data_IF_727853379705
#
_entry.id   IF_727853379705
#
_cell.length_a   1.000
_cell.length_b   1.000
_cell.length_c   1.000
_cell.angle_alpha   90.00
_cell.angle_beta   90.00
_cell.angle_gamma   90.00
#
_symmetry.space_group_name_H-M   'P 1'
#
loop_
_entity.id
_entity.type
_entity.pdbx_description
1 polymer ?
#
# COMPACT_ATOMS: atom_id res chain seq x y z
N UNK A 1 18.70 17.47 11.01
CA UNK A 1 18.52 17.17 9.49
C UNK A 1 18.03 15.86 9.37
N UNK A 2 16.63 15.42 9.24
CA UNK A 2 16.88 13.63 8.62
C UNK A 2 16.79 13.47 7.21
N UNK A 3 17.68 13.00 6.74
CA UNK A 3 18.34 12.52 5.49
C UNK A 3 17.18 11.21 5.46
N UNK A 4 16.36 10.97 4.10
CA UNK A 4 15.64 9.99 3.77
C UNK A 4 16.68 9.25 3.03
N UNK A 5 17.34 7.69 3.60
CA UNK A 5 17.55 6.77 2.34
C UNK A 5 16.95 6.79 1.50
N UNK A 6 17.89 6.89 0.07
CA UNK A 6 17.59 6.57 -1.33
C UNK A 6 17.74 4.85 -1.46
N UNK A 7 16.56 4.76 -2.39
CA UNK A 7 16.38 3.12 -2.19
C UNK A 7 16.44 3.32 -4.14
N UNK A 8 17.35 2.51 -4.63
CA UNK A 8 17.50 2.57 -5.94
C UNK A 8 16.21 1.42 -6.24
N UNK A 9 16.27 1.45 -7.86
CA UNK A 9 15.10 0.84 -8.44
C UNK A 9 15.56 -0.49 -8.42
N UNK A 10 16.79 -1.01 -8.64
CA UNK A 10 17.14 -2.36 -8.10
C UNK A 10 16.57 -2.90 -6.92
N UNK A 11 16.82 -2.04 -5.85
CA UNK A 11 16.39 -2.63 -4.42
C UNK A 11 14.99 -2.82 -4.17
N UNK A 12 13.83 -1.88 -4.99
CA UNK A 12 12.52 -1.68 -4.76
C UNK A 12 12.26 -2.81 -5.99
N UNK A 13 12.71 -3.39 -6.79
CA UNK A 13 12.42 -3.93 -7.52
C UNK A 13 12.31 -5.56 -6.67
N UNK A 14 13.60 -5.74 -6.22
CA UNK A 14 14.09 -6.85 -5.28
C UNK A 14 13.08 -7.37 -3.78
N UNK A 15 12.67 -5.71 -3.44
CA UNK A 15 11.85 -6.05 -2.37
C UNK A 15 10.60 -6.02 -2.74
N UNK A 16 9.93 -5.74 -4.00
CA UNK A 16 8.75 -6.02 -4.89
C UNK A 16 8.32 -7.94 -4.90
N UNK A 17 9.87 -8.50 -5.57
CA UNK A 17 9.51 -10.03 -5.84
C UNK A 17 9.54 -10.46 -4.61
N UNK A 18 10.20 -10.26 -3.01
CA UNK A 18 10.60 -11.24 -1.91
C UNK A 18 9.55 -10.50 -1.23
N UNK A 19 8.61 -9.98 -1.18
CA UNK A 19 7.54 -9.43 0.22
C UNK A 19 6.42 -9.43 0.10
N UNK A 20 5.66 -9.28 -0.95
CA UNK A 20 4.95 -9.21 -1.42
C UNK A 20 3.86 -9.76 -2.57
N UNK A 21 2.82 -10.51 -3.06
CA UNK A 21 2.09 -10.80 -4.16
C UNK A 21 0.68 -10.17 -3.49
N UNK A 22 0.35 -9.08 -5.26
CA UNK A 22 -0.78 -8.42 -5.02
C UNK A 22 -1.68 -9.16 -5.38
N UNK A 23 -3.37 -9.09 -4.89
CA UNK A 23 -4.60 -10.05 -5.38
C UNK A 23 -4.96 -8.62 -7.16
N UNK A 24 -5.97 -9.76 -7.45
CA UNK A 24 -6.46 -8.86 -8.62
C UNK A 24 -6.96 -7.35 -8.34
N UNK A 25 -7.43 -7.44 -7.61
CA UNK A 25 -7.81 -5.78 -7.05
C UNK A 25 -7.06 -4.47 -6.97
N UNK A 26 -6.56 -4.92 -6.17
CA UNK A 26 -4.73 -4.23 -5.71
C UNK A 26 -4.34 -3.56 -7.16
N UNK A 27 -4.17 -5.12 -7.82
CA UNK A 27 -3.47 -4.79 -9.23
C UNK A 27 -4.56 -3.25 -10.25
N UNK A 28 -5.52 -3.66 -10.59
CA UNK A 28 -6.38 -2.96 -10.64
C UNK A 28 -6.46 -1.53 -10.44
N UNK A 29 -6.58 -0.72 -9.17
CA UNK A 29 -6.36 0.38 -8.67
C UNK A 29 -5.14 0.93 -9.28
N UNK A 30 -4.15 -0.06 -8.61
CA UNK A 30 -2.83 0.72 -9.69
C UNK A 30 -2.61 1.03 -10.37
N UNK A 31 -3.33 -0.05 -11.56
CA UNK A 31 -3.71 0.48 -12.97
C UNK A 31 -3.79 1.76 -13.56
N UNK A 32 -5.03 1.92 -12.96
CA UNK A 32 -6.14 2.68 -12.95
C UNK A 32 -5.02 4.42 -12.50
N UNK A 33 -4.66 4.18 -11.33
CA UNK A 33 -4.01 5.09 -10.79
C UNK A 33 -3.04 6.02 -11.82
N UNK A 34 -2.19 4.58 -12.32
CA UNK A 34 -1.17 5.15 -13.23
C UNK A 34 -1.43 6.09 -14.45
N UNK A 35 -2.42 5.48 -14.59
CA UNK A 35 -3.26 6.97 -15.80
C UNK A 35 -3.64 7.61 -15.24
N UNK A 36 -3.74 8.03 -14.43
CA UNK A 36 -3.78 9.75 -13.52
C UNK A 36 -2.96 10.83 -13.35
N UNK A 37 -1.50 10.31 -13.91
CA UNK A 37 -0.75 11.37 -14.48
C UNK A 37 -0.18 12.00 -13.16
N UNK A 38 0.18 13.29 -12.54
CA UNK A 38 0.71 13.90 -11.42
C UNK A 38 0.11 13.35 -10.26
N UNK A 39 -1.24 12.95 -10.01
CA UNK A 39 -2.17 12.47 -8.97
C UNK A 39 -1.97 11.26 -8.36
N UNK A 40 -1.34 10.23 -9.24
CA UNK A 40 -0.62 9.33 -8.98
C UNK A 40 0.31 9.30 -7.63
N UNK A 41 1.20 10.25 -7.47
CA UNK A 41 1.69 10.31 -6.30
C UNK A 41 0.88 10.34 -5.00
N UNK A 42 -0.69 10.37 -5.05
CA UNK A 42 -1.02 10.66 -3.91
C UNK A 42 -1.50 9.31 -3.73
N UNK A 43 -1.16 7.86 -3.99
CA UNK A 43 -1.38 6.38 -3.67
C UNK A 43 -0.32 6.64 -3.12
N UNK A 44 -0.40 5.79 -1.73
CA UNK A 44 0.59 5.21 -0.78
C UNK A 44 1.77 3.98 -1.70
N UNK A 45 2.91 3.69 -1.48
CA UNK A 45 3.69 3.04 -1.96
C UNK A 45 3.11 1.24 -1.83
N UNK A 46 3.00 0.17 -2.41
CA UNK A 46 2.50 -0.80 -2.34
C UNK A 46 3.17 -1.74 -1.31
N UNK A 47 4.46 -1.13 -1.78
CA UNK A 47 5.15 -1.17 0.09
C UNK A 47 4.84 -0.96 1.50
N UNK A 48 4.41 0.40 1.55
CA UNK A 48 3.85 0.84 2.74
C UNK A 48 2.05 -0.56 2.66
N UNK A 49 1.51 -0.10 1.70
CA UNK A 49 0.45 -0.93 1.89
C UNK A 49 0.11 -2.65 2.17
N UNK A 50 1.18 -3.12 2.29
CA UNK A 50 1.31 -4.35 2.64
C UNK A 50 2.27 -4.43 3.70
N UNK A 51 2.97 -3.25 4.32
CA UNK A 51 3.15 -3.30 5.68
C UNK A 51 2.38 -2.55 6.77
N UNK A 52 1.22 -2.41 5.77
CA UNK A 52 -0.57 -1.61 7.33
C UNK A 52 -0.75 -3.14 7.41
N UNK A 53 -0.88 -4.19 6.11
CA UNK A 53 -1.35 -5.03 6.53
C UNK A 53 -1.16 -6.19 7.35
N UNK A 54 0.56 -6.51 7.17
CA UNK A 54 1.22 -6.99 8.14
C UNK A 54 0.98 -6.20 9.72
N UNK A 55 1.06 -5.09 10.01
CA UNK A 55 1.15 -4.32 10.97
C UNK A 55 -0.65 -4.56 12.09
N UNK A 56 -1.29 -4.70 10.87
CA UNK A 56 -2.75 -4.66 11.55
C UNK A 56 -3.44 -6.43 12.13
N UNK A 57 -2.75 -7.16 11.31
CA UNK A 57 -2.85 -8.28 11.61
C UNK A 57 -1.87 -8.43 12.68
N UNK A 58 -0.44 -8.29 12.49
CA UNK A 58 0.50 -8.47 13.58
C UNK A 58 -0.32 -8.67 15.45
N UNK A 59 -1.08 -7.04 15.45
CA UNK A 59 -1.70 -6.16 16.53
C UNK A 59 -2.81 -6.45 17.04
N UNK A 60 -3.71 -7.09 15.91
CA UNK A 60 -4.85 -7.43 16.26
C UNK A 60 -5.49 -5.90 16.14
N UNK A 61 -5.25 -5.43 14.93
CA UNK A 61 -6.30 -4.03 14.96
C UNK A 61 -8.27 -4.14 14.66
N UNK A 62 -8.62 -3.76 14.99
CA UNK A 62 -10.03 -4.04 14.57
C UNK A 62 -10.47 -2.86 14.21
N UNK A 63 -9.77 -1.53 14.31
CA UNK A 63 -10.91 -0.44 14.12
C UNK A 63 -9.39 0.56 13.02
N UNK A 64 -9.71 1.01 12.14
CA UNK A 64 -8.82 2.05 10.92
C UNK A 64 -9.24 3.30 11.14
N UNK A 65 -9.03 4.55 11.34
CA UNK A 65 -9.83 5.93 10.51
C UNK A 65 -8.63 6.20 9.27
N UNK A 66 -9.40 6.32 8.11
CA UNK A 66 -8.13 6.85 7.41
C UNK A 66 -8.93 8.50 6.69
N UNK A 67 -7.69 9.27 7.11
CA UNK A 67 -8.27 10.59 6.12
C UNK A 67 -7.70 10.19 4.54
N UNK A 68 -8.31 11.39 3.71
CA UNK A 68 -8.27 11.38 2.45
C UNK A 68 -7.83 9.95 1.69
N UNK A 69 -8.33 9.48 0.75
CA UNK A 69 -8.71 7.96 0.20
C UNK A 69 -8.37 7.78 -0.87
N UNK A 70 -8.31 9.10 -2.02
CA UNK A 70 -7.84 8.93 -2.88
C UNK A 70 -8.71 8.45 -3.60
N UNK A 71 -8.11 6.86 -4.27
CA UNK A 71 -9.06 5.45 -5.19
C UNK A 71 -9.53 4.65 -4.30
N UNK A 72 -8.70 4.82 -3.14
CA UNK A 72 -9.48 3.18 -2.30
C UNK A 72 -8.17 2.55 -2.00
N UNK A 73 -6.78 2.87 -2.77
CA UNK A 73 -5.97 1.31 -2.69
C UNK A 73 -5.89 1.07 -1.01
N UNK A 74 -5.32 2.35 -0.26
CA UNK A 74 -5.18 2.02 1.03
C UNK A 74 -6.25 1.42 1.83
N UNK A 75 -7.20 2.24 1.44
CA UNK A 75 -8.45 1.68 2.10
C UNK A 75 -8.72 0.21 1.84
N UNK A 76 -8.24 -0.05 0.87
CA UNK A 76 -8.77 -1.75 -0.03
C UNK A 76 -7.69 -2.58 1.35
N UNK A 77 -6.17 -2.10 1.43
CA UNK A 77 -5.24 -2.65 2.22
C UNK A 77 -5.63 -3.13 3.74
N UNK A 78 -6.08 -2.12 4.03
CA UNK A 78 -6.75 -1.81 5.18
C UNK A 78 -7.95 -2.97 5.56
N UNK A 79 -8.85 -2.64 4.90
CA UNK A 79 -9.62 -3.80 4.67
C UNK A 79 -9.84 -5.23 4.32
N UNK A 80 -9.10 -5.58 3.91
CA UNK A 80 -8.52 -7.03 4.06
C UNK A 80 -7.47 -7.60 4.74
N UNK A 81 -7.22 -6.82 5.73
CA UNK A 81 -6.28 -7.14 6.97
C UNK A 81 -6.89 -7.23 8.06
N UNK A 82 -8.34 -6.24 8.46
CA UNK A 82 -8.56 -6.19 9.11
C UNK A 82 -9.81 -7.86 9.21
N UNK A 83 -10.46 -7.85 10.82
CA UNK A 83 -11.17 -9.32 10.72
C UNK A 83 -12.22 -8.85 10.32
N UNK A 84 -13.16 -9.84 9.95
CA UNK A 84 -14.42 -9.67 9.63
C UNK A 84 -15.90 -8.98 10.55
N UNK A 85 -15.25 -9.25 12.00
CA UNK A 85 -16.33 -8.38 12.69
C UNK A 85 -15.86 -6.92 13.17
#
# INVERSE_FOLDING_TARGET
MIKSLKISKKLEDYIAEHSYELNPIQKEIINYNEKMGSQKKMQISVTQGYFFQFFIKSFNIKKVLEIGTFTGYSALCVAQSLPED
#
